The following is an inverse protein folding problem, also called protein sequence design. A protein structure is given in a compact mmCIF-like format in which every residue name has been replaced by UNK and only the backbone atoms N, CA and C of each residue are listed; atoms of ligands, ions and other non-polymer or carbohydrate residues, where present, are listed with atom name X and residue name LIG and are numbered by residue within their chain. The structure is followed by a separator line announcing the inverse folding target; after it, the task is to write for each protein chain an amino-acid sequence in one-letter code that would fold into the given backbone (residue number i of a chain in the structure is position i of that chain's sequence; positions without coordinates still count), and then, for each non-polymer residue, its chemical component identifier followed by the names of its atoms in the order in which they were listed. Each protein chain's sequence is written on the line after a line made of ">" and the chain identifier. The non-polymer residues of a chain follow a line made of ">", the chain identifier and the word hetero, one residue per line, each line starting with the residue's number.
data_IF_421536637045
#
_entry.id   IF_421536637045
#
_cell.length_a   1.000
_cell.length_b   1.000
_cell.length_c   1.000
_cell.angle_alpha   90.00
_cell.angle_beta   90.00
_cell.angle_gamma   90.00
#
_symmetry.space_group_name_H-M   'P 1'
#
loop_
_entity.id
_entity.type
_entity.pdbx_description
1 polymer ?
#
# COMPACT_ATOMS: atom_id res chain seq x y z
N UNK A 1 -4.59 19.39 19.23
CA UNK A 1 -4.05 18.75 18.18
C UNK A 1 -3.55 19.30 16.66
N UNK A 2 -2.85 19.30 16.37
CA UNK A 2 -2.75 19.33 14.97
C UNK A 2 -3.00 18.53 13.68
N UNK A 3 -3.88 18.79 12.49
CA UNK A 3 -3.98 17.89 11.74
C UNK A 3 -3.65 17.82 10.20
N UNK A 4 -1.97 17.58 10.70
CA UNK A 4 -1.30 18.24 9.83
C UNK A 4 -1.23 17.63 8.90
N UNK A 5 -2.64 16.49 8.21
CA UNK A 5 -2.07 16.11 6.87
C UNK A 5 -3.94 16.42 6.53
N UNK A 6 -4.34 17.15 6.84
CA UNK A 6 -5.64 17.47 6.69
C UNK A 6 -6.35 17.88 5.06
N UNK A 7 -7.21 17.13 4.41
CA UNK A 7 -7.09 17.55 3.02
C UNK A 7 -6.05 17.05 2.20
N UNK A 8 -5.69 15.66 2.64
CA UNK A 8 -4.55 14.96 1.80
C UNK A 8 -5.13 13.63 1.57
N UNK A 9 -5.22 12.88 0.52
CA UNK A 9 -5.30 11.73 0.18
C UNK A 9 -4.17 10.64 0.29
N UNK A 10 -4.41 9.79 1.22
CA UNK A 10 -3.05 8.82 1.49
C UNK A 10 -3.53 6.93 0.78
N UNK A 11 -2.72 6.37 0.08
CA UNK A 11 -2.55 5.36 -0.20
C UNK A 11 -1.19 4.90 0.15
N UNK A 12 -1.95 3.65 1.18
CA UNK A 12 -0.71 3.07 1.64
C UNK A 12 -0.77 1.44 1.33
N UNK A 13 0.48 1.17 0.83
CA UNK A 13 0.11 -0.44 0.48
C UNK A 13 0.35 -1.29 1.22
N UNK A 14 0.29 -2.38 2.04
CA UNK A 14 0.54 -3.72 2.70
C UNK A 14 -0.32 -2.90 4.17
N UNK A 15 -1.06 -2.89 4.08
CA UNK A 15 -1.96 -1.90 5.06
C UNK A 15 -2.60 -2.62 6.13
N UNK A 16 -3.16 -4.25 6.16
CA UNK A 16 -3.79 -4.76 6.81
C UNK A 16 -2.67 -5.35 7.58
N UNK A 17 -1.42 -4.76 8.01
CA UNK A 17 -0.77 -5.42 9.20
C UNK A 17 0.55 -4.65 9.77
N UNK A 18 1.64 -4.73 10.60
CA UNK A 18 2.45 -4.06 10.72
C UNK A 18 3.06 -2.56 10.88
N UNK A 19 3.81 -2.25 10.01
CA UNK A 19 4.33 -0.69 9.90
C UNK A 19 2.93 -0.20 9.19
N UNK A 20 2.61 -0.76 8.44
CA UNK A 20 1.39 -0.06 6.90
C UNK A 20 0.33 0.22 8.00
N UNK A 21 -0.11 -0.28 9.17
CA UNK A 21 -1.16 -0.34 9.57
C UNK A 21 -0.96 0.81 10.19
N UNK A 22 0.08 0.64 11.19
CA UNK A 22 0.52 1.79 12.23
C UNK A 22 0.96 3.37 11.12
N UNK A 23 0.98 3.07 10.34
CA UNK A 23 0.94 4.33 9.15
C UNK A 23 -0.58 4.95 9.09
N UNK A 24 -1.51 3.82 8.63
CA UNK A 24 -2.57 4.51 8.07
C UNK A 24 -3.13 4.73 9.67
N UNK A 25 -3.16 4.17 10.87
CA UNK A 25 -3.77 5.06 12.25
C UNK A 25 -3.51 6.63 12.30
N UNK A 26 -1.90 6.54 11.86
CA UNK A 26 -1.48 7.83 12.66
C UNK A 26 -1.63 9.15 11.09
N UNK A 27 -1.88 8.61 10.24
CA UNK A 27 -2.05 9.05 9.04
C UNK A 27 -3.92 9.60 9.24
N UNK A 28 -4.66 8.96 9.53
CA UNK A 28 -5.76 8.48 10.14
C UNK A 28 -6.28 10.08 10.56
N UNK A 29 -5.37 10.00 11.81
CA UNK A 29 -5.59 10.69 12.95
C UNK A 29 -5.16 12.05 12.77
N UNK A 30 -4.59 12.28 11.85
CA UNK A 30 -3.78 13.55 11.09
C UNK A 30 -4.87 14.14 10.18
N UNK A 31 -5.90 13.52 9.98
CA UNK A 31 -6.66 14.77 8.88
C UNK A 31 -6.54 13.78 7.96
N UNK A 32 -5.71 12.86 7.74
CA UNK A 32 -5.73 12.03 6.32
C UNK A 32 -6.78 11.36 5.65
N UNK A 33 -7.67 11.81 4.39
CA UNK A 33 -8.20 10.33 3.65
C UNK A 33 -7.22 9.27 3.34
N UNK A 34 -7.29 8.18 4.13
CA UNK A 34 -6.56 6.91 3.91
C UNK A 34 -7.18 6.18 3.24
N UNK A 35 -6.43 5.55 1.85
CA UNK A 35 -6.84 4.32 1.48
C UNK A 35 -5.84 3.10 1.92
N UNK A 36 -5.60 1.86 2.59
CA UNK A 36 -5.24 0.54 2.64
C UNK A 36 -5.58 -0.11 1.65
N UNK A 37 -4.48 -0.75 0.86
CA UNK A 37 -4.01 -2.16 0.24
C UNK A 37 -3.70 -2.59 0.61
N UNK A 38 -3.46 -4.45 0.43
CA UNK A 38 -3.32 -5.32 0.67
C UNK A 38 -3.80 -6.58 0.20
N UNK A 39 -3.20 -7.91 -0.28
CA UNK A 39 -3.71 -9.08 -0.68
C UNK A 39 -5.06 -9.52 0.06
N UNK A 40 -4.10 -9.46 1.62
CA UNK A 40 -4.80 -9.86 2.51
C UNK A 40 -6.77 -9.38 2.56
N UNK A 41 -7.72 -9.53 2.22
CA UNK A 41 -8.86 -9.12 1.39
C UNK A 41 -9.54 -9.14 3.12
N UNK A 42 -9.21 -10.03 3.88
CA UNK A 42 -10.42 -10.23 5.70
C UNK A 42 -9.31 -9.52 5.83
N UNK A 43 -7.86 -9.60 6.67
CA UNK A 43 -7.25 -8.38 7.94
C UNK A 43 -7.51 -6.87 7.18
N UNK A 44 -7.27 -6.84 5.41
CA UNK A 44 -7.35 -5.59 5.70
C UNK A 44 -8.94 -4.83 5.26
N UNK A 45 -10.14 -5.89 5.19
CA UNK A 45 -11.18 -4.97 5.32
C UNK A 45 -11.61 -4.73 7.08
N UNK A 46 -10.72 -5.62 8.05
CA UNK A 46 -10.58 -5.73 9.68
C UNK A 46 -10.16 -4.40 10.22
N UNK A 47 -8.79 -4.09 9.40
CA UNK A 47 -8.05 -2.72 9.55
C UNK A 47 -9.16 -1.75 9.38
N UNK A 48 -9.39 -2.20 7.94
CA UNK A 48 -10.56 -0.66 7.47
C UNK A 48 -11.41 -0.46 8.42
N UNK A 49 -12.18 -1.22 8.93
CA UNK A 49 -13.22 -1.07 9.49
C UNK A 49 -12.78 -0.65 11.31
N UNK A 50 -11.80 -1.24 11.74
CA UNK A 50 -11.60 -0.57 13.38
C UNK A 50 -10.67 0.70 12.89
N UNK A 51 -9.85 1.06 12.18
CA UNK A 51 -9.52 2.44 11.64
C UNK A 51 -10.69 3.64 11.01
N UNK A 52 -11.16 2.91 10.37
CA UNK A 52 -12.19 3.98 9.47
C UNK A 52 -11.82 4.16 8.32
N UNK A 53 -10.73 3.79 8.07
CA UNK A 53 -10.08 4.06 6.40
C UNK A 53 -10.80 3.16 5.20
N UNK A 54 -10.39 3.20 4.12
CA UNK A 54 -11.05 2.78 2.77
C UNK A 54 -9.88 1.30 2.90
N UNK A 55 -10.42 -0.04 2.33
CA UNK A 55 -9.54 -0.83 2.02
C UNK A 55 -9.91 -1.38 -0.10
N UNK A 56 -9.10 -1.40 -0.32
CA UNK A 56 -8.97 -2.13 -1.57
C UNK A 56 -7.84 -3.39 -1.61
N UNK A 57 -8.49 -4.25 -2.23
CA UNK A 57 -7.46 -5.37 -3.27
C UNK A 57 -6.60 -4.83 -3.60
N UNK A 58 -5.49 -5.51 -3.53
CA UNK A 58 -4.37 -4.96 -4.06
C UNK A 58 -2.91 -5.76 -4.49
N UNK A 59 -2.86 -6.71 -5.56
CA UNK A 59 -1.30 -7.35 -5.59
C UNK A 59 -0.29 -5.94 -6.09
N UNK A 60 0.23 -5.84 -5.37
CA UNK A 60 1.39 -4.87 -5.71
C UNK A 60 2.41 -5.28 -7.04
N UNK A 61 1.86 -6.52 -7.38
CA UNK A 61 3.41 -7.38 -8.39
C UNK A 61 2.47 -7.10 -9.56
N UNK A 62 1.21 -6.68 -9.76
CA UNK A 62 0.42 -6.88 -10.95
C UNK A 62 0.15 -5.47 -11.45
N UNK A 63 0.73 -4.55 -11.96
CA UNK A 63 0.65 -3.25 -12.46
C UNK A 63 -0.56 -2.76 -13.71
N UNK A 64 -1.21 -3.54 -13.82
CA UNK A 64 -2.96 -3.46 -14.45
C UNK A 64 -3.63 -3.04 -13.03
N UNK A 65 -3.27 -3.81 -12.13
CA UNK A 65 -3.79 -3.38 -10.96
C UNK A 65 -3.88 -1.91 -10.11
N UNK A 66 -2.30 -2.30 -10.22
CA UNK A 66 -1.98 -0.43 -9.35
C UNK A 66 -2.84 0.41 -10.40
N UNK A 67 -3.03 0.52 -11.86
CA UNK A 67 -3.68 1.15 -12.17
C UNK A 67 -4.89 1.71 -11.88
N UNK A 68 -5.58 0.16 -11.89
CA UNK A 68 -6.99 0.13 -11.49
C UNK A 68 -7.41 0.83 -10.04
N UNK A 69 -5.99 0.90 -9.13
CA UNK A 69 -6.58 1.28 -7.66
C UNK A 69 -6.46 2.78 -7.84
N UNK A 70 -5.24 2.74 -8.27
CA UNK A 70 -5.34 4.39 -8.82
C UNK A 70 -6.50 5.20 -9.13
N UNK A 71 -6.59 4.18 -10.46
CA UNK A 71 -7.90 5.52 -10.57
C UNK A 71 -9.59 5.57 -9.83
N UNK A 72 -9.36 4.19 -9.22
CA UNK A 72 -10.47 4.39 -8.28
C UNK A 72 -10.27 5.58 -7.21
N UNK A 73 -9.06 5.50 -6.72
CA UNK A 73 -8.81 6.49 -5.99
C UNK A 73 -9.08 7.90 -6.34
N UNK A 74 -8.83 8.30 -7.74
CA UNK A 74 -8.81 9.42 -8.37
C UNK A 74 -10.56 9.90 -8.65
N UNK A 75 -11.20 8.86 -9.14
CA UNK A 75 -12.52 8.72 -9.00
C UNK A 75 -13.28 9.26 -7.81
N UNK A 76 -12.98 8.70 -6.74
CA UNK A 76 -13.68 9.23 -5.43
C UNK A 76 -13.25 10.70 -5.02
N UNK A 77 -11.94 10.92 -4.89
CA UNK A 77 -11.05 12.11 -4.52
C UNK A 77 -10.72 13.24 -5.32
N UNK A 78 -10.58 12.96 -6.26
CA UNK A 78 -10.02 13.69 -7.66
C UNK A 78 -8.75 13.87 -7.35
N UNK A 79 -7.97 13.70 -6.40
CA UNK A 79 -6.38 13.40 -5.95
C UNK A 79 -5.64 12.41 -5.52
N UNK A 80 -4.34 12.09 -5.47
CA UNK A 80 -4.04 11.19 -4.92
C UNK A 80 -2.32 12.19 -4.33
N UNK A 81 -2.34 12.42 -2.64
CA UNK A 81 -1.25 13.18 -2.13
C UNK A 81 -0.18 12.54 -1.81
N UNK A 82 0.03 11.44 -1.33
CA UNK A 82 0.55 10.76 -0.68
C UNK A 82 0.50 9.31 -0.90
N UNK A 83 1.81 8.44 -1.37
CA UNK A 83 1.94 7.17 -1.56
C UNK A 83 2.88 6.65 -0.94
N UNK A 84 2.50 5.75 -0.01
CA UNK A 84 3.68 4.92 0.79
C UNK A 84 3.76 3.17 0.70
N UNK A 85 4.72 3.47 -0.19
CA UNK A 85 5.22 1.86 -0.92
C UNK A 85 5.32 0.82 0.34
N UNK A 86 4.97 0.64 1.13
CA UNK A 86 5.19 -0.02 2.20
C UNK A 86 5.26 -1.86 1.94
N UNK A 87 4.16 -2.48 0.95
CA UNK A 87 4.14 -4.20 1.20
C UNK A 87 5.43 -4.24 0.76
N UNK A 88 5.67 -5.54 1.23
CA UNK A 88 7.33 -5.94 1.20
C UNK A 88 7.24 -7.32 2.15
N UNK A 89 7.99 -8.30 1.58
CA UNK A 89 8.33 -9.41 2.17
C UNK A 89 10.17 -9.74 3.00
N UNK A 90 10.41 -10.19 3.46
CA UNK A 90 11.34 -10.51 3.74
C UNK A 90 12.09 -12.02 3.25
N UNK A 91 13.04 -12.41 3.40
CA UNK A 91 13.81 -13.64 3.29
C UNK A 91 15.30 -13.95 3.84
N UNK A 92 14.64 -14.83 4.27
CA UNK A 92 16.23 -14.98 5.10
C UNK A 92 17.14 -17.06 4.64
N UNK A 93 18.23 -16.46 3.92
CA UNK A 93 18.45 -17.23 3.15
C UNK A 93 20.30 -17.06 2.91
N UNK A 94 21.13 -17.70 2.68
CA UNK A 94 22.04 -17.58 1.68
C UNK A 94 22.65 -17.59 0.62
N UNK A 95 23.56 -17.26 0.37
CA UNK A 95 23.93 -16.93 -1.48
C UNK A 95 23.34 -18.41 -2.11
N UNK A 96 23.90 -19.21 -1.67
CA UNK A 96 24.09 -20.58 -2.36
C UNK A 96 22.49 -21.34 -1.77
N UNK A 97 21.91 -21.58 -0.81
CA UNK A 97 20.60 -21.90 -0.58
C UNK A 97 19.69 -21.12 -0.94
N UNK A 98 19.50 -20.05 -1.83
CA UNK A 98 18.59 -19.06 -2.50
C UNK A 98 17.73 -19.90 -3.07
N UNK A 99 16.81 -19.86 -3.49
CA UNK A 99 15.99 -20.12 -5.15
C UNK A 99 16.17 -19.21 -5.90
N UNK A 100 16.34 -19.10 -7.09
CA UNK A 100 15.42 -18.33 -8.32
C UNK A 100 14.11 -18.03 -7.89
N UNK A 101 12.94 -18.64 -7.85
CA UNK A 101 12.00 -18.54 -7.83
C UNK A 101 11.79 -17.53 -5.81
N UNK A 102 12.49 -17.09 -5.31
CA UNK A 102 12.69 -16.74 -3.97
C UNK A 102 12.69 -15.36 -4.74
N UNK A 103 14.03 -15.40 -4.83
CA UNK A 103 15.08 -14.15 -5.49
C UNK A 103 14.16 -13.38 -6.26
N UNK A 104 13.35 -14.01 -7.53
CA UNK A 104 12.36 -13.39 -8.56
C UNK A 104 11.25 -12.76 -7.44
N UNK A 105 10.89 -13.34 -6.95
CA UNK A 105 9.50 -13.30 -5.79
C UNK A 105 9.72 -11.50 -4.57
N UNK A 106 10.76 -11.86 -4.09
CA UNK A 106 11.21 -10.61 -3.50
C UNK A 106 11.79 -9.39 -4.31
N UNK A 107 12.27 -9.94 -5.51
CA UNK A 107 12.10 -8.60 -6.35
C UNK A 107 11.28 -7.78 -6.65
N UNK A 108 10.10 -8.77 -7.08
CA UNK A 108 8.52 -8.62 -7.78
C UNK A 108 7.96 -7.51 -6.65
N UNK A 109 8.02 -8.15 -5.41
CA UNK A 109 7.20 -7.50 -4.41
C UNK A 109 7.90 -6.07 -3.62
N UNK A 110 9.38 -6.80 -3.14
CA UNK A 110 10.16 -5.25 -2.93
C UNK A 110 10.34 -4.25 -4.03
N UNK A 111 10.67 -4.59 -4.56
CA UNK A 111 11.41 -3.42 -6.09
C UNK A 111 10.37 -3.19 -7.38
N UNK A 112 9.69 -4.27 -7.96
CA UNK A 112 8.99 -4.14 -9.00
C UNK A 112 7.67 -3.35 -8.72
N UNK A 113 7.08 -3.78 -7.41
CA UNK A 113 5.88 -3.05 -6.79
C UNK A 113 6.61 -1.87 -6.87
N UNK A 114 7.30 -1.05 -5.99
CA UNK A 114 7.66 0.29 -5.99
C UNK A 114 7.77 1.50 -7.32
N UNK A 115 8.47 0.57 -8.22
CA UNK A 115 8.55 1.02 -9.46
C UNK A 115 7.38 1.29 -10.38
N UNK A 116 6.31 0.76 -9.79
CA UNK A 116 5.19 0.52 -10.59
C UNK A 116 4.16 1.27 -9.98
N UNK A 117 4.48 1.72 -8.68
CA UNK A 117 3.42 2.74 -7.53
C UNK A 117 4.41 4.14 -7.96
N UNK A 118 5.62 4.19 -8.12
CA UNK A 118 5.85 5.81 -8.45
C UNK A 118 5.39 6.07 -10.23
N UNK A 119 5.34 4.95 -11.06
CA UNK A 119 4.76 4.98 -12.25
C UNK A 119 3.21 5.40 -12.50
N UNK A 120 2.42 4.71 -12.03
CA UNK A 120 1.12 5.14 -11.74
C UNK A 120 0.97 6.37 -10.66
N UNK A 121 1.62 6.64 -10.06
CA UNK A 121 0.71 7.57 -8.49
C UNK A 121 1.29 9.24 -8.96
N UNK A 122 2.43 9.36 -9.55
CA UNK A 122 2.94 10.33 -9.90
C UNK A 122 2.49 11.10 -10.95
N UNK A 123 1.53 10.96 -12.35
CA UNK A 123 0.85 11.06 -13.02
C UNK A 123 -0.78 11.73 -12.49
#
# INVERSE_FOLDING_TARGET
>A
MSKRLDGKVALITGGAAGFGKGTAETFAREGAKVYISDINVEGGNKVAKDLGVAFLEHDVTNPDRWQEVIAEIKSQENQLNILVNNAGIGYMGDVEGTTNEAWEMVHKIDLDSVFYGCKYALP
#
